data_IF_511347371930
#
_entry.id   IF_511347371930
#
_cell.length_a   1.000
_cell.length_b   1.000
_cell.length_c   1.000
_cell.angle_alpha   90.00
_cell.angle_beta   90.00
_cell.angle_gamma   90.00
#
_symmetry.space_group_name_H-M   'P 1'
#
loop_
_entity.id
_entity.type
_entity.pdbx_description
1 polymer ?
#
# COMPACT_ATOMS: atom_id res chain seq x y z
N UNK A 1 -12.55 -6.42 -6.67
CA UNK A 1 -12.92 -5.38 -6.09
C UNK A 1 -12.58 -4.16 -5.18
N UNK A 2 -11.94 -3.36 -5.30
CA UNK A 2 -11.46 -2.54 -4.22
C UNK A 2 -12.64 -2.17 -3.09
N UNK A 3 -12.58 -2.83 -1.55
CA UNK A 3 -13.06 -2.41 -0.85
C UNK A 3 -13.46 -0.88 -0.43
N UNK A 4 -14.86 -0.33 -0.55
CA UNK A 4 -14.87 1.10 -0.25
C UNK A 4 -14.45 2.17 0.86
N UNK A 5 -14.12 1.06 1.94
CA UNK A 5 -13.49 2.12 2.86
C UNK A 5 -12.12 2.02 2.85
N UNK A 6 -11.65 1.32 1.85
CA UNK A 6 -10.14 1.28 1.46
C UNK A 6 -9.62 2.82 0.57
N UNK A 7 -10.75 2.45 0.13
CA UNK A 7 -11.01 3.56 -1.42
C UNK A 7 -11.04 5.26 -0.32
N UNK A 8 -11.93 5.38 0.51
CA UNK A 8 -11.95 6.35 0.90
C UNK A 8 -10.94 7.03 1.80
N UNK A 9 -10.14 5.89 2.36
CA UNK A 9 -8.95 5.70 3.09
C UNK A 9 -8.00 6.66 2.42
N UNK A 10 -7.73 6.23 1.18
CA UNK A 10 -6.85 6.47 -0.01
C UNK A 10 -6.78 7.98 -0.47
N UNK A 11 -8.51 8.52 -0.63
CA UNK A 11 -8.80 9.28 -1.54
C UNK A 11 -8.50 10.73 0.06
N UNK A 12 -8.81 10.19 1.01
CA UNK A 12 -8.63 11.12 2.07
C UNK A 12 -7.28 11.81 2.05
N UNK A 13 -6.73 10.54 2.74
CA UNK A 13 -5.08 10.60 2.50
C UNK A 13 -4.42 11.53 1.50
N UNK A 14 -5.03 11.53 0.04
CA UNK A 14 -4.59 11.50 -0.81
C UNK A 14 -4.66 13.25 -1.03
N UNK A 15 -6.09 13.64 -0.73
CA UNK A 15 -6.33 15.09 -0.84
C UNK A 15 -5.60 16.03 0.66
N UNK A 16 -5.62 15.50 1.53
CA UNK A 16 -4.31 15.75 2.77
C UNK A 16 -3.45 16.24 2.31
N UNK A 17 -2.34 15.33 1.99
CA UNK A 17 -0.97 15.25 1.18
C UNK A 17 -1.15 16.65 0.02
N UNK A 18 -1.79 16.58 -0.77
CA UNK A 18 -1.76 17.50 -2.03
C UNK A 18 -2.01 18.69 -1.55
N UNK A 19 -2.64 19.08 -0.32
CA UNK A 19 -3.06 20.17 -0.03
C UNK A 19 -1.90 20.84 0.79
N UNK A 20 -0.77 20.06 1.83
CA UNK A 20 0.79 19.48 1.90
C UNK A 20 1.27 19.75 0.76
N UNK A 21 1.59 19.76 -0.64
CA UNK A 21 2.62 19.74 -1.52
C UNK A 21 3.12 18.56 -1.93
N UNK A 22 2.20 17.32 -1.64
CA UNK A 22 2.90 16.34 -2.14
C UNK A 22 2.48 15.72 -3.38
N UNK A 23 3.34 15.14 -3.91
CA UNK A 23 3.03 14.65 -5.41
C UNK A 23 2.99 13.24 -5.65
N UNK A 24 1.81 13.28 -6.05
CA UNK A 24 1.48 11.22 -6.48
C UNK A 24 1.98 10.98 -8.07
N UNK A 25 1.76 10.34 -8.25
CA UNK A 25 1.49 9.21 -9.99
C UNK A 25 0.51 9.43 -9.73
N UNK A 26 -0.12 9.94 -11.44
CA UNK A 26 -1.47 9.98 -12.02
C UNK A 26 -2.48 8.95 -12.35
N UNK A 27 -1.85 7.28 -12.20
CA UNK A 27 -1.97 6.25 -12.25
C UNK A 27 -3.77 5.99 -11.46
N UNK A 28 -4.71 5.13 -11.81
CA UNK A 28 -5.41 5.02 -11.44
C UNK A 28 -4.54 4.01 -9.61
N UNK A 29 -5.28 4.33 -8.89
CA UNK A 29 -5.39 3.54 -7.53
C UNK A 29 -5.24 2.18 -8.03
N UNK A 30 -4.43 1.24 -7.89
CA UNK A 30 -4.98 -0.28 -7.82
C UNK A 30 -4.15 -0.96 -6.46
N UNK A 31 -5.14 -1.36 -5.38
CA UNK A 31 -4.23 -1.72 -4.36
C UNK A 31 -3.89 -3.55 -4.18
N UNK A 32 -2.44 -3.05 -4.25
CA UNK A 32 -1.65 -4.88 -4.57
C UNK A 32 -1.22 -5.06 -3.46
N UNK A 33 -0.02 -5.92 -3.33
CA UNK A 33 1.16 -6.31 -2.67
C UNK A 33 2.38 -6.70 -3.49
N UNK A 34 3.68 -6.17 -3.78
CA UNK A 34 4.62 -6.47 -4.47
C UNK A 34 4.75 -8.16 -3.29
N UNK A 35 5.07 -9.09 -4.66
CA UNK A 35 5.47 -10.33 -3.86
C UNK A 35 7.17 -10.56 -5.01
N UNK A 36 7.23 -9.89 -5.98
CA UNK A 36 8.34 -10.27 -6.69
C UNK A 36 8.58 -9.19 -7.24
N UNK A 37 10.72 -8.53 -7.21
CA UNK A 37 10.58 -7.18 -7.89
C UNK A 37 11.63 -8.07 -9.42
N UNK A 38 11.60 -7.54 -10.19
CA UNK A 38 12.62 -8.04 -11.65
C UNK A 38 12.32 -9.45 -11.96
N UNK A 39 10.79 -9.80 -11.76
CA UNK A 39 10.21 -11.17 -11.86
C UNK A 39 10.59 -11.52 -14.00
N UNK A 40 11.13 -11.89 -14.35
CA UNK A 40 11.62 -12.51 -15.45
C UNK A 40 10.05 -13.76 -15.75
N UNK A 41 9.42 -13.23 -16.44
CA UNK A 41 7.86 -13.84 -16.98
C UNK A 41 8.15 -14.78 -18.25
N UNK A 42 7.31 -15.81 -18.15
CA UNK A 42 7.43 -16.56 -19.73
C UNK A 42 5.98 -17.21 -19.71
N UNK A 43 5.75 -17.69 -20.48
CA UNK A 43 4.42 -18.17 -21.24
C UNK A 43 3.45 -19.40 -20.16
N UNK A 44 4.12 -19.53 -19.19
CA UNK A 44 3.80 -20.88 -17.71
C UNK A 44 2.48 -20.11 -17.07
N UNK A 45 1.51 -20.15 -17.03
CA UNK A 45 0.90 -19.72 -15.67
C UNK A 45 1.14 -19.62 -14.63
N UNK A 46 0.93 -18.64 -13.77
CA UNK A 46 0.80 -18.76 -12.15
C UNK A 46 0.30 -19.55 -11.72
N UNK A 47 1.17 -20.21 -10.15
CA UNK A 47 0.36 -20.94 -9.46
C UNK A 47 -0.88 -20.96 -8.91
N UNK A 48 -1.69 -21.81 -8.43
CA UNK A 48 -2.73 -21.58 -7.62
C UNK A 48 -2.86 -20.15 -6.30
N UNK A 49 -3.13 -19.25 -6.52
CA UNK A 49 -3.00 -18.48 -5.19
C UNK A 49 -4.20 -18.18 -4.60
N UNK A 50 -4.30 -19.07 -3.47
CA UNK A 50 -5.91 -19.24 -2.63
C UNK A 50 -5.98 -17.77 -2.13
N UNK A 51 -7.48 -17.24 -1.98
CA UNK A 51 -7.73 -15.74 -1.45
C UNK A 51 -6.58 -15.85 -0.12
N UNK A 52 -6.04 -14.74 0.07
CA UNK A 52 -5.76 -14.61 1.80
C UNK A 52 -7.12 -13.77 2.64
N UNK A 53 -7.95 -13.45 3.41
CA UNK A 53 -8.98 -12.35 3.90
C UNK A 53 -8.39 -12.50 5.07
N UNK A 54 -8.73 -11.17 5.41
CA UNK A 54 -8.34 -11.02 7.14
C UNK A 54 -8.67 -9.76 6.64
N UNK A 55 -9.33 -9.23 8.53
CA UNK A 55 -9.53 -7.86 8.87
C UNK A 55 -8.83 -6.81 8.88
N UNK A 56 -8.74 -5.90 8.74
CA UNK A 56 -7.45 -4.76 8.60
C UNK A 56 -8.34 -3.93 10.24
N UNK A 57 -7.17 -3.82 10.86
CA UNK A 57 -7.25 -2.56 12.00
C UNK A 57 -6.89 -1.43 12.45
N UNK A 58 -5.48 -1.38 11.42
CA UNK A 58 -5.06 -0.02 11.18
C UNK A 58 -3.81 0.16 10.32
N UNK A 59 -3.79 1.37 9.78
CA UNK A 59 -2.71 1.37 8.69
C UNK A 59 -1.37 2.88 9.68
N UNK A 60 -0.43 2.12 8.90
CA UNK A 60 0.84 3.22 9.67
C UNK A 60 1.46 4.01 8.72
N UNK A 61 2.37 4.92 9.44
CA UNK A 61 3.02 5.68 8.24
C UNK A 61 4.77 5.37 8.53
N UNK A 62 5.33 4.86 7.70
CA UNK A 62 6.27 4.52 6.95
C UNK A 62 7.72 5.22 6.57
N UNK A 63 8.73 4.88 7.26
CA UNK A 63 10.25 5.28 6.61
C UNK A 63 10.92 4.33 5.30
N UNK A 64 10.69 4.64 4.48
CA UNK A 64 11.90 3.71 3.98
C UNK A 64 13.54 3.94 4.16
N UNK A 65 14.27 3.34 4.51
CA UNK A 65 15.42 3.30 5.06
C UNK A 65 16.44 2.52 3.77
N UNK A 66 17.70 2.97 2.79
CA UNK A 66 18.43 1.66 2.20
C UNK A 66 19.68 1.85 2.70
N UNK A 67 20.12 0.57 3.26
CA UNK A 67 21.16 0.23 2.78
C UNK A 67 21.80 -0.25 2.04
N UNK A 68 22.99 -1.20 2.07
CA UNK A 68 23.70 -2.11 1.16
C UNK A 68 23.38 -3.42 1.19
N UNK A 69 21.83 -3.63 1.88
CA UNK A 69 21.66 -5.54 1.90
C UNK A 69 20.08 -4.89 1.95
N UNK A 70 19.54 -3.91 1.37
CA UNK A 70 18.17 -3.49 0.71
C UNK A 70 17.68 -2.23 1.10
N UNK A 71 16.30 -2.32 1.12
CA UNK A 71 15.07 -1.10 2.01
C UNK A 71 14.87 -1.99 3.08
N UNK A 72 14.80 -1.01 4.53
CA UNK A 72 14.00 -1.39 5.81
C UNK A 72 12.97 -0.58 6.17
N UNK A 73 12.13 -0.90 6.34
CA UNK A 73 10.81 -0.29 6.84
C UNK A 73 10.69 0.40 8.11
N UNK A 74 11.19 1.62 8.65
CA UNK A 74 10.76 2.31 10.32
C UNK A 74 9.16 2.49 10.37
N UNK A 75 8.55 2.16 11.09
CA UNK A 75 7.26 2.76 11.41
C UNK A 75 7.21 4.13 12.25
N UNK A 76 7.06 5.08 11.70
CA UNK A 76 7.05 6.31 12.31
C UNK A 76 5.64 6.49 13.02
N UNK A 77 4.47 6.48 12.66
CA UNK A 77 3.04 6.62 13.04
C UNK A 77 2.16 5.35 12.86
N UNK A 78 1.55 4.74 14.22
CA UNK A 78 0.45 4.16 14.15
C UNK A 78 -1.53 4.77 13.91
N UNK A 79 -1.99 4.48 13.02
CA UNK A 79 -3.33 4.72 12.78
C UNK A 79 -4.56 3.68 13.34
N UNK A 80 -5.05 3.35 14.31
CA UNK A 80 -6.33 2.51 14.36
C UNK A 80 -7.26 3.18 13.54
N UNK A 81 -8.14 2.04 12.82
CA UNK A 81 -9.60 2.38 12.03
C UNK A 81 -10.60 3.27 12.80
N UNK A 82 -10.38 3.54 13.79
CA UNK A 82 -11.32 4.65 14.51
C UNK A 82 -11.22 5.74 14.54
N UNK A 83 -9.88 6.21 14.04
CA UNK A 83 -8.97 7.64 13.73
C UNK A 83 -9.44 8.23 12.41
N UNK A 84 -10.44 7.51 11.78
CA UNK A 84 -10.22 7.95 10.16
C UNK A 84 -12.19 8.16 10.27
N UNK A 85 -13.03 7.92 11.01
CA UNK A 85 -14.42 8.54 11.14
C UNK A 85 -14.18 10.21 11.57
#
# INVERSE_FOLDING_TARGET
RVPPQLERLVQALQRRLTHHRFHFEQRPYQPHVTLLRHALWNDAGLPAMPAACWRITDFVLVQSLRDGLGAHYKVLARFGASALD
#
